data_IF_800669361157
#
_entry.id   IF_800669361157
#
_cell.length_a   1.000
_cell.length_b   1.000
_cell.length_c   1.000
_cell.angle_alpha   90.00
_cell.angle_beta   90.00
_cell.angle_gamma   90.00
#
_symmetry.space_group_name_H-M   'P 1'
#
loop_
_entity.id
_entity.type
_entity.pdbx_description
1 polymer ?
#
# COMPACT_ATOMS: atom_id res chain seq x y z
N UNK A 1 3.22 8.16 14.64
CA UNK A 1 5.03 8.10 14.89
C UNK A 1 4.95 8.76 13.23
N UNK A 2 6.08 9.69 12.83
CA UNK A 2 5.97 10.35 11.72
C UNK A 2 7.21 8.77 10.99
N UNK A 3 6.46 8.45 9.81
CA UNK A 3 7.37 7.59 9.30
C UNK A 3 8.48 8.01 8.60
N UNK A 4 9.82 7.43 8.54
CA UNK A 4 11.03 7.99 8.16
C UNK A 4 11.34 7.04 7.24
N UNK A 5 13.14 7.37 6.43
CA UNK A 5 13.60 6.35 5.87
C UNK A 5 14.40 5.28 6.80
N UNK A 6 14.01 5.52 8.34
CA UNK A 6 14.63 4.76 9.23
C UNK A 6 13.94 3.57 9.38
N UNK A 7 12.73 4.17 9.91
CA UNK A 7 11.77 3.42 10.50
C UNK A 7 10.53 2.64 9.38
N UNK A 8 10.39 3.52 8.42
CA UNK A 8 9.34 2.89 7.18
C UNK A 8 9.02 1.44 6.79
N UNK A 9 10.00 0.93 6.73
CA UNK A 9 9.81 -0.64 6.68
C UNK A 9 9.27 -1.52 8.13
N UNK A 10 9.81 -1.41 9.45
CA UNK A 10 8.73 -1.52 10.39
C UNK A 10 7.41 -1.41 10.35
N UNK A 11 7.15 0.36 10.63
CA UNK A 11 6.04 0.96 10.99
C UNK A 11 4.95 0.13 9.70
N UNK A 12 5.40 0.04 8.25
CA UNK A 12 4.46 -0.83 7.07
C UNK A 12 4.25 -1.88 7.43
N UNK A 13 5.38 -2.91 7.90
CA UNK A 13 5.31 -4.35 8.90
C UNK A 13 3.80 -4.61 10.15
N UNK A 14 4.01 -2.96 11.13
CA UNK A 14 3.47 -3.40 12.12
C UNK A 14 1.86 -3.12 11.63
N UNK A 15 1.78 -1.92 10.16
CA UNK A 15 0.27 -1.56 10.12
C UNK A 15 -0.33 -2.92 8.95
N UNK A 16 0.77 -3.59 8.36
CA UNK A 16 -0.01 -4.85 7.50
C UNK A 16 -0.26 -5.51 8.70
N UNK A 17 0.52 -6.19 9.66
CA UNK A 17 0.26 -6.56 10.69
C UNK A 17 -0.88 -6.61 11.24
N UNK A 18 -1.33 -5.68 12.12
CA UNK A 18 -2.29 -4.81 12.62
C UNK A 18 -3.66 -4.80 11.58
N UNK A 19 -3.86 -4.86 10.37
CA UNK A 19 -4.91 -5.29 9.39
C UNK A 19 -5.02 -6.67 8.81
N UNK A 20 -3.81 -6.89 8.30
CA UNK A 20 -4.37 -8.61 7.81
C UNK A 20 -4.14 -9.58 9.03
N UNK A 21 -3.29 -9.59 10.03
CA UNK A 21 -3.59 -10.47 10.73
C UNK A 21 -5.14 -10.97 11.49
N UNK A 22 -5.80 -10.23 11.63
CA UNK A 22 -7.39 -10.61 11.71
C UNK A 22 -8.07 -11.22 11.40
N UNK A 23 -7.92 -10.56 9.90
CA UNK A 23 -8.45 -11.25 8.82
C UNK A 23 -7.86 -12.50 8.20
N UNK A 24 -7.02 -13.19 8.67
CA UNK A 24 -6.35 -14.34 8.41
C UNK A 24 -7.06 -15.23 9.19
N UNK A 25 -7.11 -15.00 10.62
CA UNK A 25 -7.94 -15.69 11.56
C UNK A 25 -9.17 -15.98 11.26
N UNK A 26 -9.74 -15.69 10.08
CA UNK A 26 -11.60 -15.29 10.24
C UNK A 26 -12.35 -14.40 10.55
N UNK A 27 -11.52 -13.22 10.91
CA UNK A 27 -12.11 -12.16 11.43
C UNK A 27 -12.87 -10.97 10.72
N UNK A 28 -13.28 -9.70 10.95
CA UNK A 28 -14.02 -8.70 9.90
C UNK A 28 -12.65 -7.84 9.35
N UNK A 29 -12.74 -7.29 8.28
CA UNK A 29 -11.71 -6.25 8.07
C UNK A 29 -12.26 -4.92 8.83
N UNK A 30 -10.76 -4.60 9.10
CA UNK A 30 -10.95 -3.22 10.06
C UNK A 30 -10.29 -1.53 9.41
N UNK A 31 -11.63 -1.07 8.78
CA UNK A 31 -11.05 0.44 7.80
C UNK A 31 -10.46 1.17 8.36
N UNK A 32 -10.72 1.45 9.90
CA UNK A 32 -9.88 2.15 10.78
C UNK A 32 -8.46 1.88 10.36
N UNK A 33 -7.80 0.30 10.40
CA UNK A 33 -6.59 -0.55 9.96
C UNK A 33 -5.88 0.27 9.10
N UNK A 34 -7.12 -0.29 7.97
CA UNK A 34 -6.61 -0.03 6.15
C UNK A 34 -6.54 1.07 5.91
N UNK A 35 -6.82 2.39 6.67
CA UNK A 35 -7.17 3.75 6.29
C UNK A 35 -5.37 4.28 6.89
N UNK A 36 -5.14 3.60 8.17
CA UNK A 36 -3.99 3.88 9.05
C UNK A 36 -2.40 2.95 7.98
N UNK A 37 -2.70 1.95 7.03
CA UNK A 37 -1.93 1.24 6.12
C UNK A 37 -1.91 2.83 5.41
N UNK A 38 -2.99 3.00 4.43
CA UNK A 38 -2.67 3.46 3.10
C UNK A 38 -2.10 4.91 3.69
N UNK A 39 -2.67 5.91 5.17
CA UNK A 39 -1.80 6.60 5.10
C UNK A 39 0.27 6.24 5.20
N UNK A 40 0.53 5.09 5.98
CA UNK A 40 1.76 5.30 5.95
C UNK A 40 2.40 5.05 4.71
N UNK A 41 1.65 3.96 3.96
CA UNK A 41 2.11 3.70 2.22
C UNK A 41 2.11 5.17 1.27
N UNK A 42 1.69 6.38 1.91
CA UNK A 42 1.21 7.15 1.09
C UNK A 42 2.35 8.32 1.38
N UNK A 43 2.96 7.98 2.75
CA UNK A 43 4.19 8.60 3.44
C UNK A 43 5.63 8.19 3.10
N UNK A 44 5.28 6.45 3.01
CA UNK A 44 6.33 5.97 2.07
C UNK A 44 6.41 6.58 0.44
N UNK A 45 5.32 6.76 -0.10
CA UNK A 45 6.08 7.15 -1.92
C UNK A 45 6.31 9.05 -2.11
N UNK A 46 6.06 8.84 -0.23
CA UNK A 46 6.26 11.00 -0.44
C UNK A 46 8.12 10.75 -0.34
N UNK A 47 8.75 9.80 0.92
CA UNK A 47 9.90 9.89 1.91
C UNK A 47 10.69 9.54 0.86
N UNK A 48 10.41 8.36 -0.38
CA UNK A 48 11.23 7.33 -1.40
C UNK A 48 10.88 8.14 -2.76
N UNK A 49 10.35 9.61 -3.12
CA UNK A 49 10.30 9.98 -4.29
C UNK A 49 11.33 10.32 -4.49
N UNK A 50 11.80 10.01 -6.04
CA UNK A 50 12.85 10.20 -6.69
C UNK A 50 14.42 9.50 -6.54
N UNK A 51 14.24 9.09 -4.98
CA UNK A 51 15.12 7.79 -4.94
C UNK A 51 15.46 6.60 -6.13
N UNK A 52 16.97 6.83 -6.22
CA UNK A 52 17.44 6.04 -7.70
C UNK A 52 17.68 4.79 -6.97
N UNK A 53 17.71 4.19 -5.33
CA UNK A 53 17.81 2.73 -4.57
C UNK A 53 16.44 2.66 -3.93
N UNK A 54 15.42 2.02 -4.08
CA UNK A 54 15.01 1.40 -2.84
C UNK A 54 15.09 0.11 -2.56
N UNK A 55 14.72 0.13 -0.96
CA UNK A 55 14.83 -1.07 0.09
C UNK A 55 14.33 -1.85 -0.47
N UNK A 56 14.86 -3.38 -1.53
CA UNK A 56 14.36 -4.10 -1.63
C UNK A 56 12.95 -4.86 -0.69
N UNK A 57 13.19 -5.27 0.24
CA UNK A 57 12.48 -5.12 1.52
C UNK A 57 11.23 -4.85 1.64
N UNK A 58 11.33 -3.04 1.44
CA UNK A 58 10.03 -2.67 1.24
C UNK A 58 9.37 -2.68 0.46
N UNK A 59 9.72 -3.06 -0.91
CA UNK A 59 9.20 -3.30 -1.81
C UNK A 59 8.45 -4.46 -1.94
N UNK A 60 9.12 -5.69 -1.64
CA UNK A 60 8.59 -6.57 -1.13
C UNK A 60 7.38 -6.83 -0.38
N UNK A 61 7.32 -6.38 0.93
CA UNK A 61 6.37 -6.22 1.83
C UNK A 61 5.20 -5.21 1.24
N UNK A 62 5.49 -4.68 0.42
CA UNK A 62 4.34 -3.78 -0.06
C UNK A 62 3.83 -4.61 -1.43
N UNK A 63 4.19 -5.40 -2.01
CA UNK A 63 3.87 -6.25 -3.44
C UNK A 63 3.40 -7.34 -2.41
N UNK A 64 3.66 -7.80 -1.57
CA UNK A 64 3.21 -9.05 -0.85
C UNK A 64 2.31 -9.36 -0.33
N UNK A 65 1.68 -7.96 0.21
CA UNK A 65 0.61 -7.11 1.49
C UNK A 65 -0.78 -7.40 -0.03
N UNK A 66 -0.35 -6.39 -1.13
CA UNK A 66 -1.31 -6.07 -2.10
C UNK A 66 -1.42 -7.73 -2.78
N UNK A 67 -0.97 -8.32 -3.27
CA UNK A 67 -1.58 -9.95 -3.48
C UNK A 67 -1.97 -10.54 -2.48
N UNK A 68 -1.64 -10.82 -1.18
CA UNK A 68 -2.52 -11.38 -0.10
C UNK A 68 -3.48 -11.14 0.00
N UNK A 69 -4.02 -9.95 -0.29
CA UNK A 69 -5.36 -9.28 -0.06
C UNK A 69 -6.29 -9.81 -1.54
N UNK A 70 -5.06 -9.47 -2.63
CA UNK A 70 -6.10 -9.87 -3.90
C UNK A 70 -6.52 -11.03 -4.07
N UNK A 71 -5.45 -11.86 -2.85
CA UNK A 71 -5.66 -13.48 -3.24
C UNK A 71 -7.00 -14.50 -2.46
N UNK A 72 -6.85 -13.16 -1.17
CA UNK A 72 -8.07 -13.39 -0.62
C UNK A 72 -9.66 -12.77 -0.59
N UNK A 73 -9.35 -11.80 -0.94
CA UNK A 73 -10.90 -11.26 -1.80
C UNK A 73 -11.36 -12.33 -2.94
N UNK A 74 -10.60 -13.07 -4.13
CA UNK A 74 -10.88 -14.02 -4.63
C UNK A 74 -11.45 -15.10 -3.87
N UNK A 75 -10.83 -15.20 -2.95
CA UNK A 75 -11.31 -16.64 -2.04
C UNK A 75 -12.34 -16.27 -1.87
N UNK A 76 -12.99 -15.56 -0.92
CA UNK A 76 -14.37 -15.35 -0.28
C UNK A 76 -14.85 -14.32 -0.85
N UNK A 77 -15.07 -13.81 -1.85
CA UNK A 77 -15.94 -13.00 -3.18
C UNK A 77 -16.04 -11.40 -2.98
N UNK A 78 -15.08 -11.18 -2.06
CA UNK A 78 -15.48 -9.50 -1.80
C UNK A 78 -14.53 -8.57 -2.17
N UNK A 79 -15.47 -8.02 -3.09
CA UNK A 79 -15.07 -6.87 -3.92
C UNK A 79 -14.32 -5.51 -3.69
N UNK A 80 -14.51 -5.25 -2.21
CA UNK A 80 -13.71 -4.44 -1.51
C UNK A 80 -12.60 -4.20 -0.94
N UNK A 81 -12.31 -5.92 -0.54
CA UNK A 81 -10.92 -6.34 -0.58
C UNK A 81 -9.83 -5.75 -2.03
N UNK A 82 -10.52 -6.33 -3.02
CA UNK A 82 -10.02 -6.09 -4.45
C UNK A 82 -9.57 -4.99 -4.81
N UNK A 83 -10.88 -4.22 -4.08
CA UNK A 83 -10.44 -2.64 -4.60
C UNK A 83 -9.23 -1.97 -3.81
N UNK A 84 -9.03 -2.47 -2.59
CA UNK A 84 -8.02 -2.25 -1.26
C UNK A 84 -6.87 -2.70 -1.78
N UNK A 85 -6.55 -3.80 -2.57
CA UNK A 85 -5.51 -4.74 -2.64
C UNK A 85 -5.26 -3.91 -4.31
N UNK A 86 -5.39 -3.53 -4.85
CA UNK A 86 -5.29 -2.34 -5.95
C UNK A 86 -4.95 -1.25 -5.33
N UNK A 87 -5.28 -0.41 -4.83
CA UNK A 87 -4.98 1.03 -4.38
C UNK A 87 -3.54 0.45 -3.47
N UNK A 88 -2.84 -0.21 -3.16
CA UNK A 88 -1.57 -0.66 -2.22
C UNK A 88 -1.21 -1.30 -3.63
N UNK A 89 -1.33 -1.67 -4.61
CA UNK A 89 -0.45 -2.25 -5.58
C UNK A 89 -0.17 -0.86 -6.36
N UNK A 90 -0.80 -0.50 -6.60
CA UNK A 90 -0.82 1.12 -7.29
C UNK A 90 0.60 2.02 -6.60
N UNK A 91 0.45 2.39 -4.95
CA UNK A 91 1.62 2.40 -4.25
C UNK A 91 2.58 2.07 -4.08
N UNK A 92 2.81 0.53 -4.57
CA UNK A 92 4.40 0.03 -5.23
C UNK A 92 4.73 0.59 -6.67
N UNK A 93 3.56 0.70 -7.55
CA UNK A 93 3.85 1.27 -8.91
C UNK A 93 4.46 2.51 -9.01
N UNK A 94 3.89 3.35 -7.87
CA UNK A 94 4.01 5.23 -8.12
C UNK A 94 5.15 5.11 -7.21
N UNK A 95 6.26 3.93 -6.20
CA UNK A 95 7.29 3.89 -5.71
C UNK A 95 8.27 3.58 -6.76
N UNK A 96 7.97 2.18 -7.99
CA UNK A 96 8.70 2.06 -8.91
C UNK A 96 8.94 3.11 -9.81
N UNK A 97 7.98 4.03 -10.11
CA UNK A 97 8.60 4.86 -11.19
C UNK A 97 8.81 6.49 -10.51
N UNK A 98 9.07 5.90 -9.45
CA UNK A 98 9.87 7.37 -8.57
C UNK A 98 8.93 8.38 -8.09
N UNK A 99 7.39 8.48 -8.40
CA UNK A 99 6.62 9.07 -8.27
C UNK A 99 5.83 9.34 -7.01
N UNK A 100 4.85 10.00 -5.89
CA UNK A 100 4.26 10.24 -5.04
C UNK A 100 3.03 10.54 -5.15
N UNK A 101 2.05 10.33 -3.80
CA UNK A 101 1.00 10.44 -4.00
C UNK A 101 0.16 12.31 -4.55
N UNK A 102 1.03 12.93 -3.88
CA UNK A 102 1.22 14.41 -4.45
C UNK A 102 1.81 15.12 -5.69
N UNK A 103 1.95 13.55 -6.35
CA UNK A 103 2.27 14.32 -8.12
C UNK A 103 0.68 14.46 -8.71
N UNK A 104 1.21 15.46 -9.48
CA UNK A 104 -0.02 15.69 -10.30
C UNK A 104 -0.31 14.59 -11.26
N UNK A 105 -1.74 14.11 -11.37
CA UNK A 105 -2.20 12.83 -12.24
C UNK A 105 -1.95 14.20 -13.35
N UNK A 106 -1.38 12.93 -14.69
CA UNK A 106 -1.49 13.89 -15.85
C UNK A 106 -3.00 14.02 -16.09
N UNK A 107 -3.65 15.23 -16.42
CA UNK A 107 -4.90 15.26 -16.59
C UNK A 107 -5.19 13.66 -18.09
N UNK A 108 -6.03 12.91 -17.88
CA UNK A 108 -6.04 12.24 -18.97
C UNK A 108 -6.87 13.09 -19.76
N UNK A 109 -6.14 13.35 -21.02
CA UNK A 109 -6.60 14.40 -22.13
C UNK A 109 -8.24 14.19 -22.47
N UNK A 110 -9.15 14.57 -21.82
CA UNK A 110 -10.59 14.70 -22.80
C UNK A 110 -10.27 15.47 -23.87
N UNK A 111 -10.34 13.99 -24.74
CA UNK A 111 -10.13 14.09 -26.27
C UNK A 111 -11.59 14.96 -26.58
N UNK A 112 -11.49 16.23 -26.67
CA UNK A 112 -12.56 17.23 -27.14
C UNK A 112 -12.88 16.82 -28.74
#
# INVERSE_FOLDING_TARGET
MLVNKDNALEILKSDVTDFLYPFKMGGEFNIVKYKKLILTLNDITRIYKSEELLPKKLLSEIYLTAEGISNESLYIKNFDLGSMAKEIMEKYYMLLSGESVDDPKPEVGRII
#
